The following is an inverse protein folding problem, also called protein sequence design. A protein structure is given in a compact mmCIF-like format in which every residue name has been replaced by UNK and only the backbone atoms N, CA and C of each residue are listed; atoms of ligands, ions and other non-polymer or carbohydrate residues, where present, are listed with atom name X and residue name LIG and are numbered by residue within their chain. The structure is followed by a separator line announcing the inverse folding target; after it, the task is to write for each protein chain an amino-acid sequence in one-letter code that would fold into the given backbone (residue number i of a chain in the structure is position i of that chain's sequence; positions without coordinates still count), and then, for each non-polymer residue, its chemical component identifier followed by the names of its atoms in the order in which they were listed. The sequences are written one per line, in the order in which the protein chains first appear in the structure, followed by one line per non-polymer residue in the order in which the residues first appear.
data_IF_573380521556
#
_entry.id   IF_573380521556
#
_cell.length_a   1.000
_cell.length_b   1.000
_cell.length_c   1.000
_cell.angle_alpha   90.00
_cell.angle_beta   90.00
_cell.angle_gamma   90.00
#
_symmetry.space_group_name_H-M   'P 1'
#
loop_
_entity.id
_entity.type
_entity.pdbx_description
1 polymer ?
#
# COMPACT_ATOMS: atom_id res chain seq x y z
N UNK A 1 -45.79 -19.18 -56.16
CA UNK A 1 -45.90 -19.23 -54.82
C UNK A 1 -44.52 -19.38 -54.70
N UNK A 2 -44.04 -17.87 -54.47
CA UNK A 2 -42.59 -18.07 -53.53
C UNK A 2 -42.82 -17.74 -52.11
N UNK A 3 -42.04 -18.99 -51.44
CA UNK A 3 -41.81 -18.60 -50.04
C UNK A 3 -40.24 -18.04 -49.71
N UNK A 4 -40.40 -16.75 -48.81
CA UNK A 4 -39.05 -16.08 -48.49
C UNK A 4 -39.16 -16.48 -47.18
N UNK A 5 -37.81 -17.18 -46.59
CA UNK A 5 -38.03 -17.58 -45.42
C UNK A 5 -36.57 -16.49 -45.19
N UNK A 6 -37.34 -16.22 -44.05
CA UNK A 6 -37.21 -14.91 -43.51
C UNK A 6 -36.19 -15.69 -42.42
N UNK A 7 -34.61 -15.63 -41.75
CA UNK A 7 -33.59 -15.99 -41.71
C UNK A 7 -33.31 -15.49 -40.05
N UNK A 8 -33.79 -15.41 -39.07
CA UNK A 8 -33.47 -14.70 -37.67
C UNK A 8 -32.16 -14.97 -37.30
N UNK A 9 -31.39 -13.82 -37.39
CA UNK A 9 -30.09 -13.68 -36.50
C UNK A 9 -29.95 -13.40 -35.39
N UNK A 10 -30.32 -14.40 -34.19
CA UNK A 10 -29.62 -13.76 -32.78
C UNK A 10 -28.75 -13.40 -32.56
N UNK A 11 -28.10 -12.19 -32.62
CA UNK A 11 -26.94 -11.47 -31.72
C UNK A 11 -27.07 -12.15 -30.35
N UNK A 12 -26.30 -13.00 -29.71
CA UNK A 12 -25.37 -13.19 -28.62
C UNK A 12 -24.74 -12.45 -28.33
N UNK A 13 -24.99 -11.16 -27.32
CA UNK A 13 -24.27 -10.41 -27.20
C UNK A 13 -23.47 -10.88 -25.53
N UNK A 14 -22.63 -11.88 -25.91
CA UNK A 14 -21.50 -12.07 -24.82
C UNK A 14 -21.00 -10.85 -24.09
N UNK A 15 -22.22 -10.82 -23.24
CA UNK A 15 -21.83 -10.12 -21.70
C UNK A 15 -20.42 -10.48 -21.03
N UNK A 16 -19.07 -9.73 -21.18
CA UNK A 16 -17.79 -10.35 -20.33
C UNK A 16 -18.23 -9.53 -19.37
N UNK A 17 -18.62 -10.07 -18.23
CA UNK A 17 -18.77 -9.83 -16.98
C UNK A 17 -17.47 -10.20 -16.24
N UNK A 18 -16.41 -8.99 -16.45
CA UNK A 18 -14.80 -9.07 -15.80
C UNK A 18 -15.45 -9.60 -14.10
N UNK A 19 -15.58 -10.23 -13.64
CA UNK A 19 -15.85 -10.57 -12.28
C UNK A 19 -14.48 -9.67 -11.59
N UNK A 20 -14.78 -8.62 -10.70
CA UNK A 20 -13.61 -7.61 -10.39
C UNK A 20 -13.61 -8.69 -9.21
N UNK A 21 -12.17 -8.81 -9.24
CA UNK A 21 -11.20 -9.63 -8.25
C UNK A 21 -10.83 -8.67 -7.23
N UNK A 22 -10.89 -8.77 -5.84
CA UNK A 22 -10.39 -8.27 -5.09
C UNK A 22 -9.20 -9.19 -3.93
N UNK A 23 -8.32 -8.72 -3.46
CA UNK A 23 -7.35 -9.58 -3.17
C UNK A 23 -7.47 -8.92 -1.49
N UNK A 24 -7.92 -8.02 -0.97
CA UNK A 24 -7.90 -7.54 0.19
C UNK A 24 -9.26 -7.97 0.38
N UNK A 25 -10.38 -8.48 0.34
CA UNK A 25 -11.51 -8.93 0.54
C UNK A 25 -12.23 -10.36 0.42
N UNK A 26 -12.22 -11.02 1.60
CA UNK A 26 -12.59 -12.76 0.88
C UNK A 26 -13.89 -12.48 0.18
N UNK A 27 -14.23 -12.67 -0.81
CA UNK A 27 -15.18 -12.97 -1.81
C UNK A 27 -15.52 -14.45 -1.97
N UNK A 28 -16.50 -14.88 -1.24
CA UNK A 28 -16.76 -16.56 -0.99
C UNK A 28 -17.31 -16.86 -2.47
N UNK A 29 -16.15 -16.47 -3.12
CA UNK A 29 -16.62 -17.19 -4.93
C UNK A 29 -15.20 -18.24 -5.02
N UNK A 30 -15.72 -19.51 -4.95
CA UNK A 30 -14.65 -20.72 -5.16
C UNK A 30 -13.21 -20.38 -6.62
N UNK A 31 -12.39 -20.08 -6.07
CA UNK A 31 -11.28 -19.85 -7.24
C UNK A 31 -10.81 -21.41 -7.49
N UNK A 32 -11.43 -21.61 -8.62
CA UNK A 32 -10.58 -22.59 -9.68
C UNK A 32 -9.32 -21.91 -10.17
N UNK A 33 -7.93 -22.20 -9.68
CA UNK A 33 -6.81 -21.62 -10.26
C UNK A 33 -6.50 -22.02 -11.35
N UNK A 34 -6.32 -21.76 -12.88
CA UNK A 34 -5.38 -22.40 -13.85
C UNK A 34 -4.07 -21.68 -13.25
N UNK A 35 -3.11 -22.35 -13.08
CA UNK A 35 -1.78 -21.51 -12.66
C UNK A 35 -1.43 -21.59 -14.32
N UNK A 36 -1.01 -20.31 -14.80
CA UNK A 36 0.13 -20.08 -16.52
C UNK A 36 1.24 -21.10 -16.37
N UNK A 37 1.62 -21.74 -16.99
CA UNK A 37 3.01 -22.34 -16.92
C UNK A 37 4.67 -21.22 -17.49
N UNK A 38 4.12 -20.28 -17.32
CA UNK A 38 4.97 -18.90 -17.34
C UNK A 38 5.38 -18.57 -16.26
N UNK A 39 6.61 -18.14 -16.29
CA UNK A 39 7.55 -17.49 -15.45
C UNK A 39 6.38 -16.53 -15.11
N UNK A 40 5.94 -16.09 -13.77
CA UNK A 40 4.44 -14.82 -14.05
C UNK A 40 5.57 -13.63 -13.37
N UNK A 41 5.09 -12.51 -14.30
CA UNK A 41 5.38 -11.08 -13.86
C UNK A 41 4.86 -10.93 -12.33
N UNK A 42 5.80 -10.27 -11.39
CA UNK A 42 5.52 -9.44 -10.13
C UNK A 42 4.42 -9.16 -10.09
N UNK A 43 3.13 -9.31 -9.11
CA UNK A 43 2.26 -8.71 -8.86
C UNK A 43 2.13 -7.75 -8.71
N UNK A 44 3.41 -6.95 -7.88
CA UNK A 44 4.12 -5.77 -7.57
C UNK A 44 5.20 -5.50 -7.54
N UNK A 45 5.70 -3.58 -7.59
CA UNK A 45 6.72 -3.67 -7.70
C UNK A 45 6.90 -2.65 -6.14
N UNK A 46 7.56 -2.49 -5.49
CA UNK A 46 7.35 -1.42 -3.97
C UNK A 46 8.76 -0.76 -4.11
N UNK A 47 9.32 0.52 -4.05
CA UNK A 47 10.37 1.55 -3.96
C UNK A 47 10.36 2.31 -2.82
N UNK A 48 11.23 2.45 -1.80
CA UNK A 48 11.14 3.08 -1.08
C UNK A 48 12.12 4.13 -0.62
N UNK A 49 11.48 5.48 -0.75
CA UNK A 49 12.13 7.15 -1.02
C UNK A 49 12.89 7.24 0.42
N UNK A 50 12.19 7.19 1.30
CA UNK A 50 12.33 7.33 2.86
C UNK A 50 10.95 7.62 3.40
N UNK A 51 11.51 7.80 4.92
CA UNK A 51 10.25 8.11 5.88
C UNK A 51 9.03 7.39 5.48
N UNK A 52 7.76 8.07 5.35
CA UNK A 52 6.48 7.50 4.46
C UNK A 52 6.59 7.03 3.08
N UNK A 53 7.56 7.61 2.57
CA UNK A 53 7.70 7.79 0.99
C UNK A 53 7.83 6.62 -0.31
N UNK A 54 6.75 5.71 0.04
CA UNK A 54 6.81 5.17 -1.38
C UNK A 54 6.62 4.59 -2.68
N UNK A 55 6.53 4.67 -3.76
CA UNK A 55 6.33 3.74 -4.88
C UNK A 55 5.93 2.56 -5.26
N UNK A 56 4.54 2.27 -4.99
CA UNK A 56 3.82 0.95 -5.54
C UNK A 56 3.34 1.03 -6.84
N UNK A 57 4.12 -0.06 -7.87
CA UNK A 57 3.65 -0.41 -9.17
C UNK A 57 3.04 -1.44 -9.03
N UNK A 58 1.84 -1.48 -10.13
CA UNK A 58 1.64 -3.11 -10.42
C UNK A 58 1.85 -3.47 -11.67
N UNK A 59 1.65 -5.03 -12.01
CA UNK A 59 1.88 -5.85 -12.88
C UNK A 59 1.70 -4.98 -14.50
N UNK A 60 0.24 -3.81 -14.34
CA UNK A 60 0.33 -3.45 -15.28
C UNK A 60 0.50 -2.16 -15.42
N UNK A 61 1.58 -1.32 -14.94
CA UNK A 61 2.28 -0.40 -14.84
C UNK A 61 1.90 0.84 -14.21
N UNK A 62 0.68 0.49 -13.59
CA UNK A 62 -0.12 1.81 -12.56
C UNK A 62 0.90 2.30 -11.48
N UNK A 63 1.44 3.25 -11.23
CA UNK A 63 2.30 3.78 -10.35
C UNK A 63 1.37 4.75 -9.18
N UNK A 64 1.71 4.72 -8.09
CA UNK A 64 1.07 5.30 -6.94
C UNK A 64 2.06 5.39 -5.66
N UNK A 65 2.50 6.68 -5.78
CA UNK A 65 3.24 7.21 -4.48
C UNK A 65 2.45 7.63 -3.52
N UNK A 66 3.40 7.71 -2.24
CA UNK A 66 2.14 7.37 -1.17
C UNK A 66 3.35 8.72 -0.10
N UNK A 67 2.66 9.66 0.55
CA UNK A 67 2.88 10.23 1.51
C UNK A 67 4.70 11.03 1.01
N UNK A 68 4.79 11.73 0.03
CA UNK A 68 5.68 12.65 -0.45
C UNK A 68 6.20 13.56 0.66
N UNK A 69 7.44 12.99 1.13
CA UNK A 69 8.79 13.81 1.72
C UNK A 69 9.38 15.38 1.06
N UNK A 70 9.03 16.96 1.88
CA UNK A 70 9.40 17.70 1.26
C UNK A 70 10.90 17.94 0.93
N UNK A 71 11.70 18.16 0.20
CA UNK A 71 12.77 18.39 0.01
C UNK A 71 13.62 18.63 1.03
N UNK A 72 15.04 17.90 1.38
CA UNK A 72 16.11 18.18 2.48
C UNK A 72 16.39 16.99 3.30
N UNK A 73 15.31 16.28 3.52
CA UNK A 73 15.41 15.40 4.69
C UNK A 73 15.74 13.76 3.71
N UNK A 74 15.54 14.05 2.80
CA UNK A 74 16.03 12.44 1.90
C UNK A 74 16.03 12.86 0.26
N UNK A 75 16.55 12.57 -0.64
CA UNK A 75 17.44 12.94 -1.91
C UNK A 75 15.97 12.88 -2.75
N UNK A 76 15.19 13.63 -3.17
CA UNK A 76 14.17 13.84 -4.54
C UNK A 76 14.11 12.93 -5.31
N UNK A 77 12.94 11.63 -5.63
CA UNK A 77 13.34 11.30 -6.40
C UNK A 77 12.54 11.87 -7.90
N UNK A 78 13.02 11.57 -9.18
CA UNK A 78 11.97 11.72 -10.08
C UNK A 78 11.16 10.87 -10.32
N UNK A 79 9.65 11.37 -10.18
CA UNK A 79 8.42 10.36 -10.33
C UNK A 79 7.56 11.17 -11.26
N UNK A 80 6.76 10.05 -11.71
CA UNK A 80 5.52 10.24 -12.53
C UNK A 80 4.55 9.30 -12.21
N UNK A 81 3.61 9.02 -10.99
CA UNK A 81 3.00 8.53 -10.78
C UNK A 81 1.71 8.86 -11.45
N UNK A 82 0.58 7.73 -11.40
CA UNK A 82 -0.70 8.42 -11.99
C UNK A 82 -1.53 8.84 -10.61
N UNK A 83 -1.26 8.43 -9.57
CA UNK A 83 -2.20 9.01 -8.27
C UNK A 83 -0.53 9.03 -7.25
N UNK A 84 -1.08 10.41 -6.18
CA UNK A 84 -0.38 10.09 -4.75
C UNK A 84 -1.52 9.90 -4.10
N UNK A 85 -1.13 9.65 -2.87
CA UNK A 85 -1.80 9.00 -1.41
C UNK A 85 -1.25 10.03 -0.88
N UNK A 86 -2.25 10.88 0.16
CA UNK A 86 -1.48 11.99 1.15
C UNK A 86 -2.66 11.50 2.70
N UNK A 87 -1.44 10.79 3.48
CA UNK A 87 -2.56 10.20 4.78
C UNK A 87 -2.23 10.90 5.88
N UNK A 88 -1.38 12.18 5.59
CA UNK A 88 -1.20 13.32 7.04
C UNK A 88 -0.96 14.80 6.17
N UNK A 89 -1.74 15.72 6.52
CA UNK A 89 -1.71 17.38 5.96
C UNK A 89 -0.16 17.61 6.76
N UNK A 90 0.58 17.08 6.54
CA UNK A 90 2.36 18.05 7.12
C UNK A 90 3.31 17.50 6.11
N UNK A 91 3.94 18.66 6.10
CA UNK A 91 5.14 18.76 4.71
C UNK A 91 5.98 17.43 4.90
N UNK A 92 6.21 16.71 5.76
CA UNK A 92 6.91 15.30 5.81
C UNK A 92 6.16 14.18 4.61
N UNK A 93 4.79 14.59 4.43
CA UNK A 93 3.69 13.60 3.90
C UNK A 93 3.00 14.20 2.63
N UNK A 94 2.87 15.46 2.17
CA UNK A 94 1.83 16.19 1.83
C UNK A 94 2.53 16.97 0.32
N UNK A 95 4.16 16.50 -0.27
CA UNK A 95 4.22 17.65 -0.95
C UNK A 95 3.88 16.68 -2.24
N UNK A 96 2.96 16.76 -2.75
CA UNK A 96 1.89 16.50 -4.20
C UNK A 96 2.76 17.55 -5.14
N UNK A 97 3.53 18.40 -4.82
CA UNK A 97 3.84 19.18 -6.49
C UNK A 97 5.05 18.51 -6.74
N UNK A 98 6.00 17.64 -6.11
CA UNK A 98 6.90 16.28 -6.65
C UNK A 98 6.49 15.95 -8.20
N UNK A 99 5.73 15.77 -8.60
CA UNK A 99 4.63 15.44 -9.41
C UNK A 99 4.05 16.14 -10.44
N UNK A 100 4.92 16.62 -11.64
CA UNK A 100 4.47 17.11 -12.95
C UNK A 100 3.84 17.08 -13.87
N UNK A 101 3.33 15.79 -13.57
CA UNK A 101 2.66 14.83 -14.89
C UNK A 101 1.22 14.96 -14.33
N UNK A 102 0.84 16.10 -13.55
CA UNK A 102 -0.91 16.10 -12.90
C UNK A 102 -1.08 14.38 -12.69
N UNK A 103 -1.13 14.62 -11.85
CA UNK A 103 -1.57 12.66 -11.11
C UNK A 103 -2.52 12.84 -10.03
N UNK A 104 -3.71 12.16 -10.05
CA UNK A 104 -4.92 12.50 -8.82
C UNK A 104 -4.15 12.28 -7.89
N UNK A 105 -4.52 13.42 -7.12
CA UNK A 105 -4.37 13.62 -5.68
C UNK A 105 -5.36 13.23 -4.61
N UNK A 106 -5.02 12.12 -3.94
CA UNK A 106 -6.20 11.08 -3.32
C UNK A 106 -5.86 11.62 -1.68
N UNK A 107 -6.36 12.44 -0.59
CA UNK A 107 -6.40 12.94 0.16
C UNK A 107 -6.61 12.39 1.34
N UNK A 108 -6.21 11.46 2.54
CA UNK A 108 -7.18 10.94 3.54
C UNK A 108 -7.99 11.75 4.56
N UNK A 109 -7.44 13.22 4.91
CA UNK A 109 -7.68 13.97 5.66
C UNK A 109 -8.36 15.18 4.43
N UNK A 110 -9.77 15.70 5.14
CA UNK A 110 -10.34 17.19 4.56
C UNK A 110 -10.05 18.36 5.89
N UNK A 111 -10.30 19.24 5.47
CA UNK A 111 -10.17 20.43 6.08
C UNK A 111 -9.23 20.50 6.74
N UNK A 112 -7.85 20.43 5.90
CA UNK A 112 -6.92 20.36 6.71
C UNK A 112 -5.97 19.95 7.76
N UNK A 113 -7.08 18.51 7.53
CA UNK A 113 -6.32 17.59 8.93
C UNK A 113 -7.82 16.99 9.73
N UNK A 114 -8.55 18.02 10.11
CA UNK A 114 -9.32 18.35 11.15
C UNK A 114 -10.33 17.26 10.57
N UNK A 115 -10.64 16.18 9.49
CA UNK A 115 -11.57 15.50 8.90
C UNK A 115 -10.91 14.04 8.32
N UNK A 116 -11.43 13.48 8.47
CA UNK A 116 -11.37 12.29 7.57
C UNK A 116 -12.66 11.81 6.38
N UNK A 117 -11.16 11.77 4.99
CA UNK A 117 -12.06 11.83 4.05
C UNK A 117 -12.32 10.61 3.61
N UNK A 118 -12.91 9.61 3.48
CA UNK A 118 -13.98 8.27 2.62
C UNK A 118 -13.51 8.43 1.30
N UNK A 119 -11.83 8.00 1.26
CA UNK A 119 -11.46 7.64 -0.31
C UNK A 119 -12.04 6.19 -0.34
N UNK A 120 -12.34 5.86 -1.53
CA UNK A 120 -12.55 4.31 -2.23
C UNK A 120 -12.89 4.99 -4.04
N UNK A 121 -11.72 4.46 -4.75
CA UNK A 121 -11.59 4.82 -6.00
C UNK A 121 -10.76 4.23 -6.47
N UNK A 122 -10.74 3.52 -8.07
CA UNK A 122 -10.15 2.92 -8.59
C UNK A 122 -9.03 3.90 -9.78
N UNK A 123 -7.70 3.33 -9.64
CA UNK A 123 -6.84 4.56 -9.88
C UNK A 123 -6.42 3.32 -11.39
N UNK A 124 -6.81 3.24 -12.54
CA UNK A 124 -6.63 2.02 -13.65
C UNK A 124 -7.00 1.15 -13.13
N UNK A 125 -5.99 0.15 -12.77
CA UNK A 125 -6.10 -1.40 -12.04
C UNK A 125 -5.66 -1.54 -10.73
N UNK A 126 -5.83 -0.44 -9.84
CA UNK A 126 -5.40 -0.54 -8.31
C UNK A 126 -6.82 0.15 -8.08
N UNK A 127 -8.07 -1.01 -6.37
CA UNK A 127 -8.90 -0.07 -5.66
C UNK A 127 -7.88 0.62 -4.68
N UNK A 128 -8.30 1.77 -4.64
CA UNK A 128 -7.44 2.80 -3.45
C UNK A 128 -8.74 2.83 -2.53
N UNK A 129 -8.30 2.80 -1.18
CA UNK A 129 -9.16 3.43 -0.61
C UNK A 129 -8.83 3.90 1.13
N UNK A 130 -9.24 4.01 1.47
CA UNK A 130 -8.66 4.95 3.32
C UNK A 130 -9.64 3.96 4.08
N UNK A 131 -8.30 3.62 5.59
CA UNK A 131 -9.14 3.37 7.16
C UNK A 131 -8.69 4.80 7.54
N UNK A 132 -9.38 4.82 8.35
CA UNK A 132 -9.23 5.93 9.39
C UNK A 132 -8.72 5.48 10.77
N UNK A 133 -7.54 6.00 10.70
CA UNK A 133 -6.30 5.82 12.10
C UNK A 133 -5.96 6.83 12.82
N UNK A 134 -5.65 7.27 13.81
CA UNK A 134 -5.38 7.90 14.59
C UNK A 134 -3.53 8.57 14.76
N UNK A 135 -3.02 9.06 14.94
CA UNK A 135 -1.47 9.68 14.83
C UNK A 135 -1.48 10.41 15.65
N UNK A 136 -0.39 10.12 16.34
CA UNK A 136 -0.03 11.70 17.56
C UNK A 136 0.87 12.41 17.21
N UNK A 137 0.73 13.80 18.13
CA UNK A 137 2.04 14.79 18.03
C UNK A 137 1.76 15.41 19.63
N UNK A 138 3.26 15.03 20.20
CA UNK A 138 3.32 15.81 21.63
C UNK A 138 2.42 15.14 22.84
N UNK A 139 2.09 13.94 22.81
CA UNK A 139 1.09 13.27 22.77
C UNK A 139 -0.67 13.32 22.48
N UNK A 140 -0.96 14.28 21.80
CA UNK A 140 -2.22 14.26 21.25
C UNK A 140 -2.65 13.75 19.89
N UNK A 141 -3.68 13.09 20.17
CA UNK A 141 -4.29 12.22 19.19
C UNK A 141 -4.57 12.74 17.89
N UNK A 142 -4.06 12.54 16.96
CA UNK A 142 -4.92 13.50 15.37
C UNK A 142 -5.20 12.36 14.96
N UNK A 143 -6.15 12.96 13.68
CA UNK A 143 -6.76 12.56 13.06
C UNK A 143 -5.72 11.92 11.82
N UNK A 144 -5.58 10.99 11.09
CA UNK A 144 -4.65 10.43 9.91
C UNK A 144 -5.25 9.43 9.45
N UNK A 145 -5.16 8.97 8.03
CA UNK A 145 -5.33 8.20 7.15
C UNK A 145 -4.35 7.01 6.64
N UNK A 146 -4.78 5.50 7.14
CA UNK A 146 -4.28 4.51 6.11
C UNK A 146 -4.31 4.66 5.30
N UNK A 147 -3.98 3.69 3.74
CA UNK A 147 -4.58 3.64 2.95
C UNK A 147 -4.06 2.14 2.58
N UNK A 148 -5.31 1.52 1.60
CA UNK A 148 -4.94 0.18 1.08
C UNK A 148 -5.09 0.05 -0.25
N UNK A 149 -4.48 -0.77 -1.01
CA UNK A 149 -4.07 -0.34 -2.16
C UNK A 149 -4.51 -2.55 -2.64
N UNK A 150 -5.77 -2.37 -3.67
CA UNK A 150 -5.80 -4.01 -4.13
C UNK A 150 -5.78 -3.67 -5.52
N UNK A 151 -4.58 -4.40 -5.56
CA UNK A 151 -3.80 -4.73 -7.11
C UNK A 151 -4.68 -6.15 -7.73
N UNK A 152 -5.91 -6.83 -7.44
CA UNK A 152 -6.49 -8.14 -7.55
C UNK A 152 -5.87 -9.16 -7.08
N UNK A 153 -4.58 -9.23 -6.82
CA UNK A 153 -3.76 -10.17 -6.81
C UNK A 153 -3.31 -10.84 -5.29
N UNK A 154 -2.48 -9.40 -5.04
CA UNK A 154 -1.98 -8.65 -4.30
C UNK A 154 -2.55 -7.85 -3.51
N UNK A 155 -2.65 -7.20 -1.75
CA UNK A 155 -3.47 -6.23 -1.23
C UNK A 155 -1.85 -5.91 -0.33
N UNK A 156 -1.86 -4.60 -0.56
CA UNK A 156 -0.38 -3.85 0.06
C UNK A 156 -1.62 -2.54 0.83
N UNK A 157 -1.33 -2.83 2.25
CA UNK A 157 -1.40 -1.58 3.39
C UNK A 157 -0.04 -0.63 3.19
N UNK A 158 -0.37 0.71 3.36
CA UNK A 158 0.37 1.85 3.65
C UNK A 158 -0.49 2.11 4.94
N UNK A 159 0.18 1.94 6.28
CA UNK A 159 -0.22 2.48 7.52
C UNK A 159 -0.64 3.74 8.06
N UNK A 160 0.00 4.95 7.23
CA UNK A 160 0.61 6.34 7.45
C UNK A 160 1.27 6.80 8.79
N UNK A 161 1.00 6.95 9.78
CA UNK A 161 1.56 7.75 10.59
C UNK A 161 0.35 7.34 12.15
N UNK A 162 -0.24 5.61 11.60
CA UNK A 162 -0.67 5.12 12.69
C UNK A 162 0.30 4.91 14.18
N UNK A 163 -0.51 5.13 15.17
CA UNK A 163 0.13 5.52 16.43
C UNK A 163 -0.40 4.29 17.30
N UNK A 164 -1.29 3.65 17.16
CA UNK A 164 -2.11 3.02 18.37
C UNK A 164 -2.45 1.33 17.59
N UNK A 165 -2.48 0.54 18.42
CA UNK A 165 -3.11 -1.21 18.01
C UNK A 165 -4.48 -0.45 17.49
N UNK A 166 -4.70 -1.16 16.29
CA UNK A 166 -5.72 -1.32 15.69
C UNK A 166 -7.22 -1.74 16.65
N UNK A 167 -8.27 -1.41 16.23
CA UNK A 167 -9.70 -1.99 16.79
C UNK A 167 -10.08 -3.09 15.68
N UNK A 168 -11.41 -3.48 16.39
CA UNK A 168 -11.26 -4.95 15.34
C UNK A 168 -12.31 -3.92 14.14
N UNK A 169 -13.10 -2.91 14.02
CA UNK A 169 -13.61 -2.47 12.66
C UNK A 169 -12.61 -1.91 11.96
N UNK A 170 -11.44 -1.76 12.52
CA UNK A 170 -9.84 -1.59 11.58
C UNK A 170 -9.53 -2.50 11.20
N UNK A 171 -9.52 -3.54 12.01
CA UNK A 171 -8.90 -4.68 11.31
C UNK A 171 -10.06 -5.30 10.12
N UNK A 172 -11.25 -5.04 10.19
CA UNK A 172 -11.77 -5.56 9.26
C UNK A 172 -12.19 -4.93 8.24
N UNK A 173 -11.89 -3.27 8.04
CA UNK A 173 -11.50 -2.45 7.00
C UNK A 173 -10.60 -2.55 6.34
N UNK A 174 -9.67 -2.86 7.10
CA UNK A 174 -8.40 -3.30 6.17
C UNK A 174 -8.68 -4.47 5.07
N UNK A 175 -9.00 -5.58 5.89
CA UNK A 175 -8.99 -6.93 4.99
C UNK A 175 -8.22 -7.66 5.61
N UNK A 176 -7.74 -8.77 4.22
CA UNK A 176 -6.37 -9.11 4.18
C UNK A 176 -5.40 -8.74 3.63
N UNK A 177 -4.44 -8.08 4.52
CA UNK A 177 -3.00 -7.57 4.05
C UNK A 177 -2.33 -8.78 3.80
N UNK A 178 -1.82 -8.47 2.42
CA UNK A 178 -0.63 -9.11 1.98
C UNK A 178 1.15 -8.31 2.38
N UNK A 179 1.01 -6.95 2.13
CA UNK A 179 1.82 -6.34 2.49
C UNK A 179 1.89 -5.01 3.03
N UNK A 180 2.46 -4.92 4.39
CA UNK A 180 1.89 -4.17 5.59
C UNK A 180 3.65 -3.11 5.53
N UNK A 181 3.13 -1.70 4.68
CA UNK A 181 4.07 -1.01 4.99
C UNK A 181 3.76 -0.25 6.60
N UNK A 182 4.70 -0.57 7.48
CA UNK A 182 4.21 -0.25 9.24
C UNK A 182 5.39 1.15 9.98
N UNK A 183 4.78 2.09 10.22
CA UNK A 183 5.81 3.10 11.09
C UNK A 183 5.76 2.36 12.33
N UNK A 184 7.44 2.63 12.85
CA UNK A 184 8.00 2.11 13.86
C UNK A 184 8.43 3.46 14.86
N UNK A 185 8.50 4.63 14.72
CA UNK A 185 9.31 5.36 14.76
C UNK A 185 9.22 6.12 16.50
N UNK A 186 7.73 5.37 16.80
CA UNK A 186 7.52 6.06 18.33
C UNK A 186 6.92 7.53 18.62
N UNK A 187 7.86 8.60 18.24
CA UNK A 187 7.28 9.69 18.91
C UNK A 187 5.80 10.64 18.02
N UNK A 188 6.02 10.54 17.25
CA UNK A 188 4.59 10.67 15.96
C UNK A 188 3.59 9.63 15.45
N UNK A 189 3.95 8.14 16.05
CA UNK A 189 3.95 7.22 15.61
C UNK A 189 3.73 5.91 16.69
N UNK A 190 3.33 5.03 15.93
CA UNK A 190 3.74 3.83 17.35
C UNK A 190 5.00 3.72 17.68
N UNK A 191 5.61 3.25 18.67
CA UNK A 191 6.99 2.64 19.33
C UNK A 191 6.72 1.18 18.65
N UNK A 192 8.36 -0.03 18.07
CA UNK A 192 8.32 -0.75 18.22
C UNK A 192 7.24 -1.81 18.49
N UNK A 193 7.75 -1.66 19.66
CA UNK A 193 6.34 -3.00 20.23
C UNK A 193 4.81 -3.20 20.05
N UNK A 194 4.28 -1.24 20.08
CA UNK A 194 3.26 -1.86 19.64
C UNK A 194 2.75 -1.61 17.75
N UNK A 195 3.86 -1.56 17.17
CA UNK A 195 3.95 -1.81 15.82
C UNK A 195 3.87 -3.44 15.49
N UNK A 196 4.29 -3.78 16.33
CA UNK A 196 4.53 -5.81 16.60
C UNK A 196 3.70 -6.32 16.86
N UNK A 197 2.70 -5.36 17.94
CA UNK A 197 1.13 -6.28 18.73
C UNK A 197 0.39 -5.55 16.72
N UNK A 198 0.32 -4.74 16.25
CA UNK A 198 -0.05 -4.74 14.91
C UNK A 198 -0.14 -5.51 13.63
N UNK A 199 1.17 -5.86 13.74
CA UNK A 199 1.59 -6.83 13.02
C UNK A 199 0.49 -8.38 13.56
N UNK A 200 0.85 -8.77 14.88
CA UNK A 200 -0.02 -9.73 15.12
C UNK A 200 -1.49 -9.45 14.82
N UNK A 201 -2.07 -8.55 14.56
CA UNK A 201 -3.46 -8.36 14.60
C UNK A 201 -3.82 -8.28 13.06
N UNK A 202 -2.91 -7.83 12.04
CA UNK A 202 -3.07 -8.15 10.58
C UNK A 202 -2.53 -9.03 9.66
N UNK A 203 -1.64 -9.40 10.62
CA UNK A 203 -0.93 -10.87 9.88
C UNK A 203 -0.64 -11.02 8.28
N UNK A 204 0.63 -10.12 8.23
CA UNK A 204 0.90 -9.63 6.39
C UNK A 204 1.78 -10.73 6.07
N UNK A 205 2.09 -11.22 5.36
CA UNK A 205 2.78 -11.97 4.50
C UNK A 205 4.19 -10.93 4.39
N UNK A 206 4.47 -9.91 4.26
CA UNK A 206 5.50 -9.16 4.08
C UNK A 206 5.31 -8.03 5.26
N UNK A 207 6.12 -7.34 6.17
CA UNK A 207 5.91 -6.01 6.88
C UNK A 207 7.40 -5.47 6.43
N UNK A 208 7.12 -3.61 6.08
CA UNK A 208 8.12 -3.46 5.49
C UNK A 208 8.24 -1.82 6.58
N UNK A 209 8.91 -1.96 7.27
CA UNK A 209 8.86 -0.93 8.84
C UNK A 209 9.77 0.31 7.85
N UNK A 210 9.10 1.67 8.32
CA UNK A 210 9.06 3.31 8.00
C UNK A 210 9.05 3.58 8.81
N UNK A 211 9.35 5.44 8.87
CA UNK A 211 9.10 6.14 9.56
C UNK A 211 10.37 6.43 11.14
N UNK A 212 11.18 5.69 10.89
CA UNK A 212 11.92 5.56 12.00
C UNK A 212 13.62 5.84 11.81
N UNK A 213 13.60 6.79 10.71
CA UNK A 213 14.54 7.87 9.95
C UNK A 213 16.44 6.90 10.34
N UNK A 214 16.13 5.85 9.67
CA UNK A 214 16.97 4.94 10.34
C UNK A 214 18.19 4.95 10.96
N UNK A 215 17.16 4.97 12.68
CA UNK A 215 17.25 4.48 13.31
C UNK A 215 17.51 2.99 13.81
N UNK A 216 18.72 3.12 14.01
CA UNK A 216 18.61 1.36 13.54
C UNK A 216 18.31 0.34 14.83
N UNK A 217 18.87 1.35 16.36
CA UNK A 217 17.95 0.43 17.68
C UNK A 217 16.62 0.45 17.44
N UNK A 218 15.72 1.61 16.91
CA UNK A 218 14.31 1.11 17.04
C UNK A 218 14.12 -0.18 15.88
N UNK A 219 14.53 -0.40 14.78
CA UNK A 219 14.62 -0.92 13.95
C UNK A 219 15.18 -2.74 14.29
N UNK A 220 16.14 -2.55 15.30
CA UNK A 220 16.56 -4.02 16.14
C UNK A 220 15.48 -4.25 17.21
N UNK A 221 14.89 -3.17 17.49
CA UNK A 221 13.87 -3.62 18.57
C UNK A 221 12.46 -4.46 17.62
N UNK A 222 12.22 -3.56 16.70
CA UNK A 222 11.03 -4.32 15.78
C UNK A 222 11.11 -5.29 15.02
N UNK A 223 12.02 -6.19 14.50
CA UNK A 223 12.76 -7.10 13.56
C UNK A 223 13.10 -8.27 15.03
N UNK A 224 13.18 -8.03 15.97
CA UNK A 224 13.17 -9.23 17.34
C UNK A 224 12.40 -10.04 17.40
N UNK A 225 12.52 -11.47 16.50
CA UNK A 225 11.53 -12.83 16.63
C UNK A 225 11.05 -12.77 15.26
N UNK A 226 10.94 -11.81 14.63
CA UNK A 226 10.07 -12.20 12.87
C UNK A 226 11.69 -12.88 12.00
N UNK A 227 11.10 -13.84 11.51
CA UNK A 227 11.97 -14.08 10.24
C UNK A 227 12.52 -12.30 9.52
N UNK A 228 13.70 -12.22 9.29
CA UNK A 228 13.90 -10.36 8.53
C UNK A 228 15.44 -10.79 7.35
N UNK A 229 15.31 -10.16 6.53
CA UNK A 229 16.17 -9.69 5.35
C UNK A 229 16.11 -7.90 5.19
N UNK A 230 17.74 -7.43 5.42
CA UNK A 230 17.83 -6.38 5.24
C UNK A 230 18.12 -6.54 3.26
N UNK A 231 17.65 -5.47 2.65
CA UNK A 231 17.79 -5.32 1.56
C UNK A 231 18.71 -4.04 0.77
N UNK A 232 20.22 -4.30 0.69
CA UNK A 232 20.51 -3.21 0.09
C UNK A 232 20.38 -2.85 -1.17
N UNK A 233 18.90 -2.57 -1.38
CA UNK A 233 18.45 -1.85 -2.27
C UNK A 233 16.66 -0.68 -2.15
N UNK A 234 16.46 0.15 -2.91
CA UNK A 234 15.34 0.67 -2.20
C UNK A 234 14.38 -0.08 -3.08
N UNK A 235 14.65 -0.75 -3.83
CA UNK A 235 13.19 -1.22 -4.52
C UNK A 235 13.24 -3.02 -4.43
N UNK A 236 11.80 -3.63 -4.43
CA UNK A 236 11.84 -5.11 -4.36
C UNK A 236 10.67 -5.49 -5.19
N UNK A 237 10.51 -6.72 -5.81
CA UNK A 237 9.64 -7.00 -6.36
C UNK A 237 8.81 -8.78 -5.56
N UNK A 238 7.26 -8.50 -5.33
CA UNK A 238 6.79 -9.39 -4.72
C UNK A 238 5.60 -10.14 -5.75
N UNK A 239 5.85 -11.40 -5.62
CA UNK A 239 4.78 -12.17 -6.25
C UNK A 239 3.84 -12.65 -4.53
N UNK A 240 2.67 -13.14 -4.96
CA UNK A 240 1.50 -13.69 -4.34
C UNK A 240 2.02 -15.28 -4.03
N UNK A 241 2.06 -16.17 -5.09
CA UNK A 241 3.01 -17.02 -5.24
C UNK A 241 4.18 -17.33 -4.47
N UNK A 242 4.61 -16.30 -4.19
CA UNK A 242 6.47 -16.44 -3.31
C UNK A 242 6.34 -15.70 -2.06
N UNK A 243 4.81 -15.49 -1.50
CA UNK A 243 4.83 -14.81 0.10
C UNK A 243 5.43 -16.32 0.79
N UNK A 244 5.93 -15.66 2.00
CA UNK A 244 6.59 -16.52 3.12
C UNK A 244 5.17 -16.98 3.67
N UNK A 245 5.17 -17.92 4.40
CA UNK A 245 3.88 -18.27 5.01
C UNK A 245 3.88 -17.52 6.22
N UNK A 246 5.13 -17.37 7.36
CA UNK A 246 5.11 -16.60 8.44
C UNK A 246 5.10 -15.17 7.79
N UNK A 247 4.91 -14.14 8.74
CA UNK A 247 5.37 -12.44 8.53
C UNK A 247 7.17 -12.70 8.35
N UNK A 248 7.28 -11.97 7.19
CA UNK A 248 8.59 -11.50 7.07
C UNK A 248 9.12 -10.07 7.17
N UNK A 249 9.65 -10.13 7.70
CA UNK A 249 9.86 -8.56 7.84
C UNK A 249 11.16 -7.71 6.74
N UNK A 250 10.98 -7.19 5.84
CA UNK A 250 11.50 -6.72 4.26
C UNK A 250 12.41 -5.22 4.92
N UNK A 251 13.59 -5.04 5.54
CA UNK A 251 14.21 -3.67 5.38
C UNK A 251 14.98 -3.47 3.90
N UNK A 252 14.24 -2.11 3.59
CA UNK A 252 14.38 -1.53 2.45
C UNK A 252 15.69 -0.42 2.97
N UNK A 253 16.83 -0.15 2.08
CA UNK A 253 17.90 0.80 2.39
C UNK A 253 16.98 1.97 1.15
N UNK A 254 16.36 3.28 1.74
CA UNK A 254 15.86 4.35 0.92
C UNK A 254 16.96 4.83 -0.30
N UNK A 255 16.12 4.86 -1.17
CA UNK A 255 16.47 5.82 -2.72
C UNK A 255 17.93 6.27 -2.16
N UNK A 256 19.08 6.56 -2.84
CA UNK A 256 20.34 7.47 -2.68
C UNK A 256 21.19 7.39 -1.06
N UNK A 257 20.51 6.86 -0.20
CA UNK A 257 21.42 6.73 0.81
C UNK A 257 22.52 5.97 0.63
N UNK A 258 22.19 4.49 -0.20
CA UNK A 258 24.21 4.46 -0.73
C UNK A 258 25.01 4.94 -0.92
N UNK A 259 25.59 5.96 -1.42
CA UNK A 259 26.22 6.79 -1.58
C UNK A 259 26.74 7.50 -0.57
N UNK A 260 26.49 7.96 0.71
CA UNK A 260 26.59 8.65 1.62
C UNK A 260 27.40 7.56 2.93
N UNK A 261 27.58 5.99 2.64
CA UNK A 261 27.81 5.32 3.20
C UNK A 261 29.54 4.68 3.30
#
# INVERSE_FOLDING_TARGET
MSKTLAALLLLFSLVNSSAAYSACRELDVARTWIKPAYAAEPDVTIEFFGHNFFQITSNKGTKIITDPVTPGFYPTPNVSPHAITVGREHPNHNFVEIAKNGPVILRGLGNYGAEWNKVSTTVKDILVYTVPVYQQQFGNALKGAAFVFDLGTICVAHLGDLAHKLTEDQIKAFGKVDIAMIPIGGMFTMPPDTAREVLQQLKPKIAIPMHYRENTALLDMFVKGFPHKYLNNYKSTFSKSALPPPTQVVVFTPWQMRDYR
#
